data_IF_401291554802
#
_entry.id   IF_401291554802
#
_cell.length_a   1.000
_cell.length_b   1.000
_cell.length_c   1.000
_cell.angle_alpha   90.00
_cell.angle_beta   90.00
_cell.angle_gamma   90.00
#
_symmetry.space_group_name_H-M   'P 1'
#
loop_
_entity.id
_entity.type
_entity.pdbx_description
1 polymer ?
#
# COMPACT_ATOMS: atom_id res chain seq x y z
N UNK A 1 2.30 -22.22 4.77
CA UNK A 1 2.18 -21.48 3.71
C UNK A 1 3.00 -20.38 3.15
N UNK A 2 3.48 -20.55 2.10
CA UNK A 2 3.89 -19.92 1.37
C UNK A 2 3.86 -18.29 2.22
N UNK A 3 5.38 -17.26 1.15
CA UNK A 3 4.36 -15.91 1.80
C UNK A 3 3.62 -15.29 0.01
N UNK A 4 2.99 -14.41 0.52
CA UNK A 4 2.23 -13.28 -0.47
C UNK A 4 2.59 -12.14 -0.97
N UNK A 5 2.50 -11.51 -2.60
CA UNK A 5 3.16 -10.52 -2.60
C UNK A 5 1.86 -9.89 -3.35
N UNK A 6 2.05 -8.48 -2.99
CA UNK A 6 0.88 -7.22 -3.50
C UNK A 6 1.84 -6.28 -3.85
N UNK A 7 1.18 -6.23 -5.05
CA UNK A 7 1.94 -4.95 -5.45
C UNK A 7 0.77 -4.02 -5.84
N UNK A 8 0.97 -2.37 -5.99
CA UNK A 8 0.41 -1.16 -5.72
C UNK A 8 0.68 -0.49 -6.73
N UNK A 9 0.44 0.41 -8.05
CA UNK A 9 1.19 1.44 -8.69
C UNK A 9 1.17 3.26 -7.75
N UNK A 10 1.98 3.34 -7.56
CA UNK A 10 1.68 4.67 -6.83
C UNK A 10 1.45 6.04 -7.80
N UNK A 11 0.29 6.58 -7.39
CA UNK A 11 -0.06 7.64 -7.77
C UNK A 11 0.61 9.45 -7.04
N UNK A 12 0.61 10.00 -7.87
CA UNK A 12 1.14 10.99 -6.87
C UNK A 12 0.61 11.89 -5.81
N UNK A 13 -0.61 11.21 -5.13
CA UNK A 13 -1.22 11.48 -4.05
C UNK A 13 -0.57 10.39 -3.07
N UNK A 14 -0.02 9.27 -3.51
CA UNK A 14 0.55 8.08 -2.75
C UNK A 14 1.86 8.76 -2.03
N UNK A 15 2.68 9.59 -3.32
CA UNK A 15 4.17 9.58 -2.94
C UNK A 15 4.22 11.28 -2.43
N UNK A 16 3.08 11.89 -2.79
CA UNK A 16 3.08 13.19 -1.66
C UNK A 16 3.59 14.34 -2.67
N UNK A 17 3.55 14.41 -3.79
CA UNK A 17 3.96 15.31 -5.19
C UNK A 17 2.88 16.09 -5.24
N UNK A 18 1.98 15.94 -5.14
CA UNK A 18 0.70 17.05 -4.82
C UNK A 18 0.34 17.70 -4.11
N UNK A 19 1.29 17.92 -2.77
CA UNK A 19 1.50 18.85 -2.27
C UNK A 19 0.52 18.72 -0.44
N UNK A 20 -0.54 17.95 -1.16
CA UNK A 20 -1.53 17.77 -0.30
C UNK A 20 -1.51 17.12 0.92
N UNK A 21 -2.30 16.84 1.61
CA UNK A 21 -2.56 16.14 3.06
C UNK A 21 -2.37 14.70 2.46
N UNK A 22 -1.62 13.79 2.40
CA UNK A 22 -1.26 12.44 2.37
C UNK A 22 -2.19 11.95 3.13
N UNK A 23 -2.82 11.25 2.91
CA UNK A 23 -3.84 10.48 3.88
C UNK A 23 -3.44 8.87 3.90
N UNK A 24 -2.58 8.83 3.37
CA UNK A 24 -2.08 7.46 3.38
C UNK A 24 -2.25 6.38 2.06
N UNK A 25 -1.85 5.28 1.71
CA UNK A 25 -2.52 4.48 0.87
C UNK A 25 -3.19 3.88 1.43
N UNK A 26 -4.64 3.99 0.26
CA UNK A 26 -5.43 3.14 0.27
C UNK A 26 -5.54 1.53 -0.09
N UNK A 27 -6.05 0.79 0.91
CA UNK A 27 -6.64 -0.52 0.36
C UNK A 27 -8.27 -0.63 0.59
N UNK A 28 -8.50 -0.92 -0.82
CA UNK A 28 -9.65 -1.35 -0.85
C UNK A 28 -10.50 -2.17 -0.46
N UNK A 29 -11.39 -2.18 0.14
CA UNK A 29 -12.52 -3.56 0.94
C UNK A 29 -12.50 -5.10 0.19
N UNK A 30 -12.28 -4.93 -1.22
CA UNK A 30 -12.04 -5.96 -2.45
C UNK A 30 -10.90 -6.67 -2.07
N UNK A 31 -9.72 -6.38 -1.56
CA UNK A 31 -8.46 -6.91 -1.17
C UNK A 31 -8.44 -8.16 -0.06
N UNK A 32 -9.56 -8.40 -0.29
CA UNK A 32 -9.75 -9.90 0.57
C UNK A 32 -8.69 -10.26 1.41
N UNK A 33 -7.95 -10.77 0.62
CA UNK A 33 -6.39 -11.61 0.87
C UNK A 33 -5.52 -10.49 1.79
N UNK A 34 -5.40 -9.57 0.55
CA UNK A 34 -4.34 -8.47 1.29
C UNK A 34 -4.64 -8.12 2.70
N UNK A 35 -6.12 -7.87 2.44
CA UNK A 35 -6.38 -7.52 4.02
C UNK A 35 -6.25 -8.69 5.32
N UNK A 36 -6.92 -9.81 4.91
CA UNK A 36 -6.11 -11.30 5.61
C UNK A 36 -5.00 -11.11 6.05
N UNK A 37 -3.92 -11.01 5.21
CA UNK A 37 -2.48 -10.82 5.44
C UNK A 37 -2.25 -9.93 6.84
N UNK A 38 -2.87 -9.10 6.95
CA UNK A 38 -2.54 -7.65 7.79
C UNK A 38 -3.19 -7.78 9.40
N UNK A 39 -2.73 -7.68 10.18
CA UNK A 39 -3.42 -7.21 11.50
C UNK A 39 -5.05 -6.94 11.60
N UNK A 40 -5.27 -7.68 12.22
CA UNK A 40 -7.30 -7.50 12.33
C UNK A 40 -7.65 -6.46 12.91
N UNK A 41 -8.63 -6.24 12.23
CA UNK A 41 -9.20 -4.39 12.83
C UNK A 41 -10.26 -4.49 13.21
N UNK A 42 -10.89 -4.45 14.67
CA UNK A 42 -12.06 -4.49 15.17
C UNK A 42 -13.12 -3.49 14.21
N UNK A 43 -14.17 -4.25 13.49
CA UNK A 43 -14.88 -3.23 12.36
C UNK A 43 -15.71 -2.70 14.52
N UNK A 44 -16.11 -2.84 15.20
CA UNK A 44 -16.67 -2.61 16.48
C UNK A 44 -16.10 -1.70 16.90
N UNK A 45 -14.67 -1.68 17.19
CA UNK A 45 -13.91 -0.20 17.44
C UNK A 45 -14.20 0.71 16.22
N UNK A 46 -14.27 2.28 16.77
CA UNK A 46 -13.85 3.36 16.04
C UNK A 46 -12.67 3.71 15.82
N UNK A 47 -12.35 3.70 14.14
CA UNK A 47 -11.06 3.75 13.62
C UNK A 47 -9.64 2.99 14.38
N UNK A 48 -9.87 1.65 14.06
CA UNK A 48 -9.24 0.89 14.57
C UNK A 48 -7.74 0.74 14.04
N UNK A 49 -7.11 0.23 14.86
CA UNK A 49 -5.49 0.80 14.14
C UNK A 49 -4.43 0.15 14.65
N UNK A 50 -3.27 -0.44 14.05
CA UNK A 50 -2.11 -1.49 14.56
C UNK A 50 -0.58 -1.11 13.52
N UNK A 51 0.25 -1.22 13.78
CA UNK A 51 1.22 -0.86 13.53
C UNK A 51 2.00 -2.24 12.80
N UNK A 52 2.50 -1.75 11.76
CA UNK A 52 3.17 -2.65 10.68
C UNK A 52 4.71 -2.16 11.02
N UNK A 53 5.56 -3.53 10.83
CA UNK A 53 6.66 -3.53 11.18
C UNK A 53 7.44 -3.78 9.60
N UNK A 54 8.19 -3.41 9.04
CA UNK A 54 8.28 -3.81 7.58
C UNK A 54 9.71 -3.49 7.62
N UNK A 55 10.49 -4.45 6.96
CA UNK A 55 11.87 -4.53 6.59
C UNK A 55 11.88 -4.07 4.85
N UNK A 56 12.68 -3.23 5.00
CA UNK A 56 13.27 -3.00 3.18
C UNK A 56 14.34 -3.82 2.59
N UNK A 57 14.74 -3.86 1.53
CA UNK A 57 15.81 -4.91 0.37
C UNK A 57 17.18 -4.34 1.26
N UNK A 58 17.03 -3.22 2.05
CA UNK A 58 18.33 -2.79 2.87
C UNK A 58 18.74 -3.16 4.05
N UNK A 59 17.43 -4.18 4.54
CA UNK A 59 17.19 -4.47 5.80
C UNK A 59 16.80 -3.27 6.92
N UNK A 60 16.78 -2.20 6.42
CA UNK A 60 15.98 -1.36 7.37
C UNK A 60 14.53 -1.40 7.89
N UNK A 61 14.30 -1.15 9.04
CA UNK A 61 12.88 -1.46 9.01
C UNK A 61 12.42 0.32 9.46
N UNK A 62 11.22 -0.09 8.93
CA UNK A 62 10.04 0.76 8.75
C UNK A 62 8.80 0.55 9.44
N UNK A 63 8.38 1.67 10.37
CA UNK A 63 6.77 1.30 11.12
C UNK A 63 6.00 2.15 10.39
N UNK A 64 5.04 1.55 10.07
CA UNK A 64 3.92 2.15 9.26
C UNK A 64 2.41 1.87 10.01
N UNK A 65 1.34 2.78 9.90
CA UNK A 65 0.52 2.58 10.31
C UNK A 65 -0.77 2.08 9.39
N UNK A 66 -1.34 0.78 10.07
CA UNK A 66 -2.49 0.21 9.22
C UNK A 66 -3.87 0.85 10.14
N UNK A 67 -4.70 1.32 9.50
CA UNK A 67 -5.89 1.77 9.93
C UNK A 67 -7.37 1.64 9.13
N UNK A 68 -8.28 1.44 9.97
CA UNK A 68 -9.67 1.70 9.37
C UNK A 68 -10.54 2.55 9.73
N UNK A 69 -10.50 3.65 8.43
CA UNK A 69 -11.51 4.62 8.83
C UNK A 69 -13.03 3.96 8.86
N UNK A 70 -13.61 4.34 9.86
CA UNK A 70 -14.95 3.35 9.86
C UNK A 70 -15.83 4.12 10.54
N UNK A 71 -15.99 5.72 10.58
CA UNK A 71 -16.63 6.28 11.21
C UNK A 71 -17.92 6.53 10.42
N UNK A 72 -18.19 6.26 9.43
CA UNK A 72 -20.03 5.64 8.78
C UNK A 72 -20.44 4.51 9.15
N UNK A 73 -19.79 3.69 10.47
CA UNK A 73 -20.46 2.96 11.34
C UNK A 73 -20.85 3.54 12.89
N UNK A 74 -20.07 4.64 13.34
CA UNK A 74 -19.94 4.88 14.44
C UNK A 74 -20.71 6.23 15.14
N UNK A 75 -20.17 6.89 13.84
CA UNK A 75 -20.61 8.60 14.00
C UNK A 75 -22.01 9.09 13.19
N UNK A 76 -22.97 9.75 13.43
CA UNK A 76 -24.19 10.72 13.43
C UNK A 76 -23.64 11.61 11.77
N UNK A 77 -23.83 11.11 10.67
CA UNK A 77 -23.21 12.03 9.53
C UNK A 77 -22.00 11.29 9.16
N UNK A 78 -20.99 10.51 9.68
CA UNK A 78 -19.76 9.50 9.02
C UNK A 78 -20.02 8.98 7.88
N UNK A 79 -19.28 9.66 6.91
CA UNK A 79 -18.64 9.34 5.73
C UNK A 79 -17.49 8.12 4.88
N UNK A 80 -17.00 8.13 6.14
CA UNK A 80 -15.72 7.25 5.67
C UNK A 80 -15.60 5.67 6.18
N UNK A 81 -15.39 4.36 5.54
CA UNK A 81 -15.02 3.18 5.56
C UNK A 81 -14.74 2.33 4.30
N UNK A 82 -12.97 2.65 4.90
CA UNK A 82 -11.77 2.54 3.95
C UNK A 82 -10.80 2.00 4.96
N UNK A 83 -9.81 1.03 4.12
CA UNK A 83 -9.06 0.91 4.68
C UNK A 83 -7.59 1.48 4.57
N UNK A 84 -6.55 1.59 5.36
CA UNK A 84 -5.12 2.76 4.72
C UNK A 84 -4.04 2.62 5.61
N UNK A 85 -2.72 2.03 4.80
CA UNK A 85 -1.58 2.30 5.53
C UNK A 85 -1.07 3.82 5.38
N UNK A 86 -0.78 4.30 6.40
CA UNK A 86 0.07 5.42 6.71
C UNK A 86 0.91 5.74 7.08
N UNK A 87 1.49 6.56 7.36
CA UNK A 87 3.21 7.38 7.90
C UNK A 87 4.52 6.83 6.76
N UNK A 88 3.83 6.01 5.68
CA UNK A 88 4.83 6.08 4.68
C UNK A 88 5.59 7.20 4.04
N UNK A 89 5.37 8.28 4.32
CA UNK A 89 6.45 9.64 3.66
C UNK A 89 7.88 9.43 3.87
N UNK A 90 7.97 8.76 5.08
CA UNK A 90 9.31 8.84 5.01
C UNK A 90 10.11 8.00 4.20
N UNK A 91 9.66 6.60 4.17
CA UNK A 91 10.02 5.53 3.51
C UNK A 91 9.78 5.76 1.93
N UNK A 92 9.71 6.45 1.90
CA UNK A 92 8.91 6.72 0.26
C UNK A 92 10.21 7.70 -0.55
N UNK A 93 10.36 8.98 0.48
CA UNK A 93 11.69 9.94 0.54
C UNK A 93 12.95 9.34 0.44
N UNK A 94 12.53 8.49 1.36
CA UNK A 94 14.71 7.69 1.90
C UNK A 94 14.63 6.35 0.14
N UNK A 95 13.36 6.46 -0.20
CA UNK A 95 13.46 5.29 -1.48
C UNK A 95 13.79 5.87 -2.84
N UNK A 96 13.45 7.22 -2.63
CA UNK A 96 13.33 8.14 -3.90
C UNK A 96 11.97 7.62 -4.51
N UNK A 97 10.89 7.01 -4.35
CA UNK A 97 9.89 6.63 -4.84
C UNK A 97 9.13 8.06 -5.72
N UNK A 98 8.91 7.91 -6.57
CA UNK A 98 7.66 8.91 -7.49
C UNK A 98 6.20 8.35 -8.25
N UNK A 99 5.43 8.66 -8.68
CA UNK A 99 4.44 8.79 -9.41
C UNK A 99 4.74 7.38 -10.54
N UNK A 100 4.26 6.35 -10.57
CA UNK A 100 4.49 5.66 -11.46
C UNK A 100 5.22 4.39 -10.86
N UNK A 101 5.97 4.61 -9.92
CA UNK A 101 6.67 3.06 -9.11
C UNK A 101 5.57 2.39 -8.37
N UNK A 102 6.07 1.21 -8.67
CA UNK A 102 5.07 0.17 -7.81
C UNK A 102 5.47 0.11 -6.06
N UNK A 103 5.01 0.02 -5.41
CA UNK A 103 5.30 -0.10 -4.28
C UNK A 103 4.53 -2.10 -4.33
N UNK A 104 5.49 -2.69 -3.01
CA UNK A 104 5.32 -4.06 -3.25
C UNK A 104 5.66 -4.40 -1.60
N UNK A 105 4.72 -5.09 -1.03
CA UNK A 105 4.49 -5.42 -0.02
C UNK A 105 4.26 -6.86 -0.14
N UNK A 106 5.24 -7.85 0.57
CA UNK A 106 5.10 -8.89 1.24
C UNK A 106 5.18 -9.82 2.63
N UNK A 107 4.18 -10.24 2.52
CA UNK A 107 3.81 -11.22 4.00
C UNK A 107 3.61 -12.20 4.04
N UNK A 108 3.38 -13.23 5.64
CA UNK A 108 2.85 -14.44 5.19
C UNK A 108 1.86 -15.17 6.68
N UNK A 109 0.71 -15.31 5.75
CA UNK A 109 -0.46 -15.78 6.67
C UNK A 109 0.23 -16.18 7.99
N UNK A 110 -0.50 -15.23 9.36
CA UNK A 110 -0.49 -15.85 11.10
C UNK A 110 1.22 -15.13 10.89
N UNK A 111 1.78 -14.27 10.13
CA UNK A 111 3.08 -14.10 10.91
C UNK A 111 2.73 -12.00 10.38
N UNK A 112 3.84 -11.61 11.74
CA UNK A 112 3.29 -9.99 12.08
C UNK A 112 4.34 -9.74 11.18
N UNK A 113 5.29 -10.24 10.15
CA UNK A 113 6.53 -10.01 9.90
C UNK A 113 6.30 -9.41 8.30
N UNK A 114 6.97 -8.57 7.74
CA UNK A 114 6.33 -8.06 6.72
C UNK A 114 8.11 -7.76 5.58
N UNK A 115 7.90 -7.37 4.41
CA UNK A 115 8.72 -7.01 3.85
C UNK A 115 7.85 -6.15 3.07
N UNK A 116 9.13 -4.70 2.65
CA UNK A 116 7.95 -3.60 1.72
C UNK A 116 9.85 -3.22 0.87
N UNK A 117 9.00 -2.90 -0.33
CA UNK A 117 10.27 -2.51 -1.46
C UNK A 117 9.34 -1.00 -2.54
N UNK A 118 9.93 -0.55 -3.45
CA UNK A 118 9.37 -0.10 -4.06
C UNK A 118 10.10 -0.42 -5.66
N UNK A 119 9.74 -0.81 -6.58
CA UNK A 119 10.00 -0.72 -8.48
C UNK A 119 9.80 -0.14 -9.04
N UNK A 120 11.07 0.20 -9.61
CA UNK A 120 10.87 1.45 -10.81
C UNK A 120 10.04 0.62 -11.60
N UNK A 121 9.01 1.09 -12.11
CA UNK A 121 8.37 1.18 -13.81
C UNK A 121 9.37 1.88 -14.70
N UNK A 122 10.86 0.67 -15.12
CA UNK A 122 11.32 1.24 -15.59
C UNK A 122 10.70 0.99 -17.57
N UNK A 123 10.42 1.93 -17.87
CA UNK A 123 10.39 1.83 -19.63
C UNK A 123 11.64 1.85 -20.27
N UNK A 124 12.29 0.60 -21.06
CA UNK A 124 13.55 0.64 -21.45
C UNK A 124 13.85 1.92 -22.61
N UNK A 125 14.69 2.50 -21.77
CA UNK A 125 15.36 3.79 -22.99
C UNK A 125 15.76 3.28 -24.30
N UNK A 126 14.71 3.16 -25.08
CA UNK A 126 15.72 2.64 -26.93
C UNK A 126 14.88 1.72 -27.32
N UNK A 127 14.49 2.12 -28.41
CA UNK A 127 14.32 1.48 -29.84
C UNK A 127 12.77 1.38 -30.41
N UNK A 128 12.40 2.13 -30.94
CA UNK A 128 11.13 1.96 -32.31
C UNK A 128 10.95 0.44 -32.50
N UNK A 129 9.83 -0.11 -32.04
CA UNK A 129 8.85 -0.83 -32.53
C UNK A 129 7.40 -1.17 -31.58
N UNK A 130 5.86 -0.58 -32.67
CA UNK A 130 4.91 -1.33 -32.12
C UNK A 130 4.72 -1.76 -30.69
N UNK A 131 4.69 -0.99 -29.92
CA UNK A 131 4.43 -2.26 -28.71
C UNK A 131 3.01 -2.10 -28.25
N UNK A 132 2.76 -3.35 -27.78
CA UNK A 132 1.13 -3.21 -27.85
C UNK A 132 0.55 -2.49 -26.24
N UNK A 133 -0.22 -1.90 -26.39
CA UNK A 133 -1.34 -1.13 -25.28
C UNK A 133 -0.80 -1.65 -24.37
N UNK A 134 0.37 -1.20 -23.75
CA UNK A 134 0.50 -1.10 -21.95
C UNK A 134 -0.39 -1.08 -21.22
N UNK A 135 -1.43 -2.16 -20.71
CA UNK A 135 -2.75 -2.07 -19.71
C UNK A 135 -1.85 -0.85 -18.27
N UNK A 136 -2.08 0.23 -17.91
CA UNK A 136 -1.75 0.79 -16.93
C UNK A 136 -2.56 0.60 -15.70
N UNK A 137 -2.20 -0.84 -15.01
CA UNK A 137 -2.80 -0.61 -13.42
C UNK A 137 -3.50 0.06 -12.90
N UNK A 138 -4.36 -0.61 -12.16
CA UNK A 138 -5.37 0.37 -11.15
C UNK A 138 -5.23 -0.62 -10.28
N UNK A 139 -4.36 0.55 -9.18
CA UNK A 139 -4.72 -0.38 -7.56
C UNK A 139 -3.84 -1.64 -7.30
N UNK A 140 -4.01 -1.97 -6.24
CA UNK A 140 -3.40 -3.36 -5.65
C UNK A 140 -3.55 -4.65 -6.92
N UNK A 141 -2.82 -5.31 -6.50
CA UNK A 141 -3.25 -7.00 -7.30
C UNK A 141 -2.21 -7.39 -5.92
N UNK A 142 -2.09 -8.75 -6.13
CA UNK A 142 -1.63 -10.53 -5.61
C UNK A 142 -0.43 -10.29 -6.93
N UNK A 143 0.80 -11.07 -6.91
CA UNK A 143 1.84 -11.76 -7.49
C UNK A 143 2.03 -13.19 -7.67
N UNK A 144 1.96 -13.51 -7.78
CA UNK A 144 2.32 -15.42 -7.62
C UNK A 144 3.68 -15.77 -7.99
#
# INVERSE_FOLDING_TARGET
MGSQTYEKPLTANDTGETGGHQAGIHIPKSQTDLIALLPFLDPAQKNPDAWLEMTDDAGVTWRFRYIYYNNRLHDEGGTRDEYRITHMTKFFRAVGATEGDVLVLTGSPGSLTYSVSVRRDEAPQGEEASAPVRVRLKGWRRVH
#
